data_IF_987587622841
#
_entry.id   IF_987587622841
#
_cell.length_a   1.000
_cell.length_b   1.000
_cell.length_c   1.000
_cell.angle_alpha   90.00
_cell.angle_beta   90.00
_cell.angle_gamma   90.00
#
_symmetry.space_group_name_H-M   'P 1'
#
loop_
_entity.id
_entity.type
_entity.pdbx_description
1 polymer ?
#
# COMPACT_ATOMS: atom_id res chain seq x y z
N UNK A 1 16.47 5.31 -9.05
CA UNK A 1 16.79 6.46 -7.94
C UNK A 1 15.11 6.33 -7.61
N UNK A 2 15.29 6.18 -5.49
CA UNK A 2 14.31 6.34 -4.88
C UNK A 2 14.38 7.87 -4.57
N UNK A 3 12.79 8.54 -4.20
CA UNK A 3 12.27 9.32 -3.88
C UNK A 3 11.53 10.09 -2.64
N UNK A 4 11.90 10.50 -1.90
CA UNK A 4 11.34 10.97 -0.47
C UNK A 4 10.47 11.59 -0.48
N UNK A 5 8.87 11.60 -0.25
CA UNK A 5 7.87 12.35 -0.11
C UNK A 5 6.97 12.35 1.34
N UNK A 6 6.58 13.42 1.45
CA UNK A 6 5.75 13.62 1.99
C UNK A 6 4.03 13.19 2.10
N UNK A 7 3.12 12.30 2.76
CA UNK A 7 2.06 12.33 2.67
C UNK A 7 1.38 11.46 3.92
N UNK A 8 0.69 12.58 4.34
CA UNK A 8 -0.10 12.79 5.48
C UNK A 8 1.22 12.83 6.67
N UNK A 9 0.91 12.37 7.41
CA UNK A 9 2.05 12.58 8.94
C UNK A 9 3.51 10.99 8.39
N UNK A 10 3.04 10.36 6.95
CA UNK A 10 4.14 9.65 7.04
C UNK A 10 5.44 10.18 6.07
N UNK A 11 6.74 10.01 5.79
CA UNK A 11 7.47 9.66 5.17
C UNK A 11 7.43 8.84 4.34
N UNK A 12 7.27 8.54 2.60
CA UNK A 12 7.25 7.59 1.72
C UNK A 12 8.60 7.57 0.92
N UNK A 13 8.57 6.78 1.24
CA UNK A 13 10.04 6.31 0.32
C UNK A 13 9.90 5.25 -1.17
N UNK A 14 9.80 5.89 -2.36
CA UNK A 14 9.41 5.04 -3.15
C UNK A 14 9.92 5.30 -4.74
N UNK A 15 10.27 4.20 -5.35
CA UNK A 15 11.33 4.66 -7.17
C UNK A 15 10.55 5.48 -7.66
N UNK A 16 10.94 6.11 -8.63
CA UNK A 16 10.67 7.74 -9.71
C UNK A 16 9.91 7.41 -10.31
N UNK A 17 9.39 6.17 -10.59
CA UNK A 17 8.24 5.74 -11.60
C UNK A 17 7.26 4.98 -11.26
N UNK A 18 7.22 4.75 -9.56
CA UNK A 18 6.74 4.22 -8.67
C UNK A 18 4.96 5.18 -8.29
N UNK A 19 5.25 5.73 -9.11
CA UNK A 19 3.57 6.97 -8.70
C UNK A 19 2.46 5.83 -8.56
N UNK A 20 1.83 4.47 -9.02
CA UNK A 20 0.98 4.05 -8.78
C UNK A 20 0.84 3.53 -7.63
N UNK A 21 2.14 3.28 -6.84
CA UNK A 21 2.58 3.01 -5.11
C UNK A 21 2.30 3.82 -4.39
N UNK A 22 2.04 5.29 -4.51
CA UNK A 22 1.71 6.31 -3.75
C UNK A 22 0.36 6.59 -3.70
N UNK A 23 -0.63 6.18 -4.87
CA UNK A 23 -1.91 5.93 -4.86
C UNK A 23 -2.52 5.33 -4.10
N UNK A 24 -2.14 3.53 -4.81
CA UNK A 24 -2.59 2.53 -3.57
C UNK A 24 -1.98 2.68 -1.99
N UNK A 25 -1.03 3.29 -1.91
CA UNK A 25 -0.87 3.57 -0.31
C UNK A 25 -1.97 5.13 -0.01
N UNK A 26 -2.37 5.88 -0.98
CA UNK A 26 -3.51 6.92 -0.97
C UNK A 26 -4.49 6.25 -0.36
N UNK A 27 -5.30 5.27 -0.93
CA UNK A 27 -6.20 4.48 -0.73
C UNK A 27 -6.50 3.96 0.18
N UNK A 28 -5.19 2.78 0.98
CA UNK A 28 -4.93 1.90 1.87
C UNK A 28 -4.83 3.51 3.07
N UNK A 29 -4.69 4.52 3.05
CA UNK A 29 -4.48 5.58 3.90
C UNK A 29 -5.73 6.17 4.03
N UNK A 30 -6.74 5.77 3.45
CA UNK A 30 -8.34 6.26 3.38
C UNK A 30 -9.37 5.13 3.69
N UNK A 31 -8.88 3.93 4.04
CA UNK A 31 -9.63 3.09 4.18
C UNK A 31 -10.81 2.51 2.59
N UNK A 32 -9.92 3.08 1.66
CA UNK A 32 -10.99 2.75 0.04
C UNK A 32 -9.87 1.76 -0.52
N UNK A 33 -10.08 0.76 -0.19
CA UNK A 33 -9.39 -0.25 -1.06
C UNK A 33 -10.33 -1.87 -0.42
N UNK A 34 -10.18 -2.61 -1.65
CA UNK A 34 -11.29 -3.93 -1.74
C UNK A 34 -10.27 -4.95 -1.06
N UNK A 35 -10.31 -5.73 -0.17
CA UNK A 35 -9.21 -6.83 0.54
C UNK A 35 -10.10 -7.81 -0.21
N UNK A 36 -9.66 -8.86 -1.18
CA UNK A 36 -9.99 -9.74 -1.93
C UNK A 36 -9.59 -11.02 -0.70
N UNK A 37 -8.41 -11.19 -0.45
CA UNK A 37 -8.35 -12.44 0.48
C UNK A 37 -7.09 -12.22 1.63
N UNK A 38 -7.49 -12.22 3.20
CA UNK A 38 -6.07 -12.11 4.03
C UNK A 38 -5.38 -13.49 4.03
N UNK A 39 -4.30 -13.23 3.83
CA UNK A 39 -3.36 -14.12 3.88
C UNK A 39 -2.59 -14.47 5.27
N UNK A 40 -2.41 -13.70 6.16
CA UNK A 40 -1.55 -13.38 7.59
C UNK A 40 -2.47 -12.24 8.04
N UNK A 41 -2.59 -12.68 9.42
CA UNK A 41 -2.40 -11.33 10.46
C UNK A 41 -2.57 -11.82 11.72
N UNK A 42 -1.24 -11.39 12.29
CA UNK A 42 -0.76 -11.35 13.93
C UNK A 42 -0.46 -10.28 14.15
N UNK A 43 -0.24 -9.98 15.61
CA UNK A 43 -0.03 -8.91 16.27
C UNK A 43 0.54 -7.63 15.54
N UNK A 44 1.94 -8.26 14.86
CA UNK A 44 2.89 -7.82 14.02
C UNK A 44 2.89 -7.33 12.34
N UNK A 45 1.80 -8.34 11.83
CA UNK A 45 1.89 -8.71 10.49
C UNK A 45 0.50 -8.71 10.07
N UNK A 46 0.62 -7.83 9.35
CA UNK A 46 -0.89 -8.43 8.15
C UNK A 46 -0.36 -8.78 6.80
N UNK A 47 -0.80 -9.29 6.25
CA UNK A 47 -0.48 -9.66 4.20
C UNK A 47 -1.74 -9.71 3.65
N UNK A 48 -2.68 -9.25 2.92
CA UNK A 48 -4.08 -9.28 2.35
C UNK A 48 -3.34 -8.86 0.75
N UNK A 49 -4.22 -9.96 0.05
CA UNK A 49 -4.42 -9.62 -1.30
C UNK A 49 -5.98 -8.32 -1.44
N UNK A 50 -5.73 -6.98 -2.07
CA UNK A 50 -6.28 -6.26 -2.44
C UNK A 50 -6.38 -6.16 -4.03
N UNK A 51 -7.77 -5.61 -4.46
CA UNK A 51 -7.77 -5.13 -5.62
C UNK A 51 -7.19 -3.58 -5.97
N UNK A 52 -6.73 -2.98 -6.87
CA UNK A 52 -6.33 -1.66 -7.22
C UNK A 52 -6.49 -1.28 -8.85
N UNK A 53 -6.69 -0.61 -8.98
CA UNK A 53 -7.05 0.24 -10.78
C UNK A 53 -5.76 -0.25 -11.23
N UNK A 54 -4.42 -0.80 -10.77
CA UNK A 54 -3.57 -1.38 -11.06
C UNK A 54 -3.45 -2.97 -11.11
N UNK A 55 -4.42 -3.25 -10.62
CA UNK A 55 -4.44 -4.79 -10.41
C UNK A 55 -4.16 -5.53 -9.31
N UNK A 56 -4.10 -6.88 -8.90
CA UNK A 56 -3.61 -7.59 -8.29
C UNK A 56 -2.77 -7.30 -7.48
N UNK A 57 -2.77 -6.72 -6.18
CA UNK A 57 -1.55 -6.55 -5.29
C UNK A 57 -1.43 -7.03 -3.94
N UNK A 58 -0.49 -7.44 -3.33
CA UNK A 58 -0.02 -8.12 -1.86
C UNK A 58 -0.02 -6.77 -1.35
N UNK A 59 -0.64 -6.50 -0.13
CA UNK A 59 -0.44 -5.32 0.92
C UNK A 59 0.14 -6.31 1.97
N UNK A 60 1.43 -6.19 2.44
CA UNK A 60 2.01 -6.06 3.89
C UNK A 60 2.14 -5.17 4.40
N UNK A 61 1.73 -5.20 5.67
CA UNK A 61 2.16 -4.26 6.94
C UNK A 61 2.49 -4.73 7.83
N UNK A 62 4.07 -4.16 8.78
CA UNK A 62 4.58 -4.20 9.97
C UNK A 62 4.06 -3.46 11.44
#
# INVERSE_FOLDING_TARGET
MIIEKKIKNYTVFVKKDGEKYIEIFKDFLSYNHQVIKVFRNIEDTKVVLINTDYGKYILKVF
#
